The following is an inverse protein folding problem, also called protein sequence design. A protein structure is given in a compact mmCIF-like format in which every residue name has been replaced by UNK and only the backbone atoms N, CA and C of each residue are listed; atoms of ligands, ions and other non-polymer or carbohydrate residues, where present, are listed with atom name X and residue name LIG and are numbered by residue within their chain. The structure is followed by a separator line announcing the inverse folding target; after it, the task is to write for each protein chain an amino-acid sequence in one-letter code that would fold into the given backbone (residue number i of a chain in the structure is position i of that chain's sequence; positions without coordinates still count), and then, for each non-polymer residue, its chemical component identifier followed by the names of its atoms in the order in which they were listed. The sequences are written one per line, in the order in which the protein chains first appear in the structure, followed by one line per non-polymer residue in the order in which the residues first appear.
data_IF_590057022196
#
_entry.id   IF_590057022196
#
_cell.length_a   1.000
_cell.length_b   1.000
_cell.length_c   1.000
_cell.angle_alpha   90.00
_cell.angle_beta   90.00
_cell.angle_gamma   90.00
#
_symmetry.space_group_name_H-M   'P 1'
#
loop_
_entity.id
_entity.type
_entity.pdbx_description
1 polymer ?
#
# COMPACT_ATOMS: atom_id res chain seq x y z
N UNK A 1 6.15 1.91 12.73
CA UNK A 1 7.39 1.26 13.82
C UNK A 1 8.69 1.52 12.74
N UNK A 2 9.17 1.99 12.67
CA UNK A 2 11.08 2.44 12.33
C UNK A 2 11.63 1.50 12.12
N UNK A 3 12.35 1.52 10.69
CA UNK A 3 13.80 0.62 10.66
C UNK A 3 15.25 1.31 11.41
N UNK A 4 14.72 2.12 11.99
CA UNK A 4 15.94 3.29 12.25
C UNK A 4 15.46 3.25 13.76
N UNK A 5 17.16 3.90 14.65
CA UNK A 5 16.54 4.49 16.08
C UNK A 5 15.38 5.76 15.84
N UNK A 6 14.66 5.42 16.65
CA UNK A 6 13.59 6.70 17.01
C UNK A 6 14.04 7.89 16.56
N UNK A 7 15.37 8.49 16.96
CA UNK A 7 15.81 9.33 15.93
C UNK A 7 16.60 9.33 14.45
N UNK A 8 15.69 8.41 14.03
CA UNK A 8 15.91 8.34 12.52
C UNK A 8 15.20 9.78 11.82
N UNK A 9 16.41 9.99 10.49
CA UNK A 9 15.74 11.13 10.18
C UNK A 9 14.46 10.57 8.96
N UNK A 10 13.67 11.73 8.32
CA UNK A 10 13.04 11.68 7.61
C UNK A 10 13.42 10.93 6.22
N UNK A 11 14.57 11.23 5.99
CA UNK A 11 15.30 10.75 4.74
C UNK A 11 16.05 9.20 4.99
N UNK A 12 16.19 8.83 6.01
CA UNK A 12 16.74 7.16 6.17
C UNK A 12 15.68 6.36 6.49
N UNK A 13 14.37 7.30 6.95
CA UNK A 13 12.95 6.31 6.53
C UNK A 13 12.49 5.90 5.21
N UNK A 14 12.76 6.64 4.26
CA UNK A 14 12.15 6.77 3.05
C UNK A 14 12.59 6.04 2.47
N UNK A 15 14.84 6.03 2.39
CA UNK A 15 15.46 5.46 1.78
C UNK A 15 15.44 3.92 1.78
N UNK A 16 14.67 3.82 3.37
CA UNK A 16 15.14 1.75 3.39
C UNK A 16 14.10 1.19 3.32
N UNK A 17 12.40 2.38 3.22
CA UNK A 17 10.89 1.69 2.90
C UNK A 17 11.31 1.21 1.36
N UNK A 18 11.94 2.55 0.60
CA UNK A 18 11.89 2.06 -1.18
C UNK A 18 13.10 1.08 -1.19
N UNK A 19 13.78 1.04 -1.07
CA UNK A 19 15.24 0.24 -0.86
C UNK A 19 14.04 -1.50 -0.44
N UNK A 20 13.30 -1.39 0.36
CA UNK A 20 12.46 -2.05 0.78
C UNK A 20 11.37 -3.13 -0.27
N UNK A 21 10.81 -1.86 -0.76
CA UNK A 21 10.08 -2.31 -1.57
C UNK A 21 10.22 -2.18 -3.18
N UNK A 22 11.37 -1.78 -3.59
CA UNK A 22 12.23 -1.94 -5.06
C UNK A 22 12.77 -3.53 -4.55
N UNK A 23 13.29 -3.66 -3.43
CA UNK A 23 13.68 -5.16 -3.07
C UNK A 23 15.16 -5.27 -3.93
N UNK A 24 15.88 -3.95 -4.39
CA UNK A 24 17.25 -4.06 -4.92
C UNK A 24 18.00 -2.91 -4.21
N UNK A 25 18.93 -2.47 -4.52
CA UNK A 25 20.16 -1.43 -4.89
C UNK A 25 20.19 -1.01 -3.03
N UNK A 26 21.56 -0.26 -2.84
CA UNK A 26 22.10 0.06 -1.65
C UNK A 26 21.82 1.74 -1.00
N UNK A 27 21.67 2.31 -2.07
CA UNK A 27 21.32 3.78 -1.80
C UNK A 27 20.25 4.73 -2.81
N UNK A 28 19.95 5.49 -2.47
CA UNK A 28 19.12 6.32 -3.26
C UNK A 28 20.27 7.14 -4.17
N UNK A 29 19.99 7.26 -5.24
CA UNK A 29 20.73 8.29 -6.26
C UNK A 29 20.83 9.73 -5.94
N UNK A 30 21.32 10.63 -6.35
CA UNK A 30 21.97 12.21 -5.88
C UNK A 30 20.35 13.04 -6.55
N UNK A 31 19.93 12.76 -7.44
CA UNK A 31 18.84 12.97 -7.68
C UNK A 31 17.45 12.91 -6.88
N UNK A 32 17.03 11.60 -6.80
CA UNK A 32 16.27 11.39 -5.52
C UNK A 32 16.26 11.65 -4.54
N UNK A 33 17.79 12.03 -3.74
CA UNK A 33 17.85 12.48 -2.54
C UNK A 33 17.40 14.02 -2.66
N UNK A 34 17.63 14.86 -3.54
CA UNK A 34 17.19 16.00 -3.94
C UNK A 34 15.70 16.64 -3.78
N UNK A 35 15.00 15.04 -4.23
CA UNK A 35 13.44 15.37 -4.43
C UNK A 35 12.62 15.11 -2.85
N UNK A 36 13.66 13.89 -2.04
CA UNK A 36 13.25 14.10 -0.62
C UNK A 36 13.66 14.85 0.03
N UNK A 37 14.46 15.53 -0.04
CA UNK A 37 14.91 16.66 0.36
C UNK A 37 13.81 17.77 0.39
N UNK A 38 13.53 17.72 -0.40
CA UNK A 38 12.48 18.80 -0.48
C UNK A 38 10.69 18.34 0.08
N UNK A 39 10.73 17.38 -0.06
CA UNK A 39 9.31 16.68 0.78
C UNK A 39 9.69 16.39 2.47
N UNK A 40 10.61 16.28 3.13
CA UNK A 40 10.83 16.59 4.13
C UNK A 40 11.29 17.98 4.61
N UNK A 41 11.58 19.22 3.90
CA UNK A 41 11.11 20.39 3.64
C UNK A 41 9.79 21.13 4.20
N UNK A 42 8.77 20.16 3.03
CA UNK A 42 7.44 20.68 3.20
C UNK A 42 7.44 19.92 4.19
N UNK A 43 7.32 19.77 5.26
CA UNK A 43 6.87 18.88 6.45
C UNK A 43 6.08 17.37 5.84
N UNK A 44 6.07 17.09 4.76
CA UNK A 44 5.09 15.78 4.38
C UNK A 44 5.74 14.48 5.74
N UNK A 45 4.65 13.96 6.36
CA UNK A 45 4.81 12.75 6.89
C UNK A 45 5.15 11.82 5.55
N UNK A 46 5.88 10.74 6.24
CA UNK A 46 6.88 9.69 6.07
C UNK A 46 5.52 8.90 6.02
N UNK A 47 4.74 8.46 6.30
CA UNK A 47 3.47 7.41 6.29
C UNK A 47 2.88 7.96 4.30
N UNK A 48 2.87 8.93 4.59
CA UNK A 48 2.13 9.88 3.35
C UNK A 48 3.02 9.30 2.04
N UNK A 49 4.49 9.36 2.45
CA UNK A 49 5.67 9.24 1.04
C UNK A 49 5.34 7.71 1.07
N UNK A 50 5.36 7.08 1.93
CA UNK A 50 5.42 5.77 1.97
C UNK A 50 4.61 4.86 1.24
N UNK A 51 2.83 5.66 1.39
CA UNK A 51 2.00 4.96 0.94
C UNK A 51 2.25 5.67 -1.09
N UNK A 52 2.86 6.68 -1.10
CA UNK A 52 2.80 7.06 -2.48
C UNK A 52 3.58 5.60 -3.44
N UNK A 53 5.05 5.77 -2.83
CA UNK A 53 5.63 4.17 -2.87
C UNK A 53 5.17 2.88 -3.22
N UNK A 54 4.12 2.76 -1.83
CA UNK A 54 3.84 1.37 -2.22
C UNK A 54 2.75 1.24 -3.36
N UNK A 55 2.17 2.07 -3.83
CA UNK A 55 0.79 2.39 -4.42
C UNK A 55 1.68 2.84 -6.00
N UNK A 56 2.89 2.96 -6.17
CA UNK A 56 3.60 3.39 -7.69
C UNK A 56 4.17 1.47 -7.51
N UNK A 57 4.53 1.09 -6.95
CA UNK A 57 5.11 -0.56 -6.76
C UNK A 57 4.45 -1.13 -7.26
N UNK A 58 2.88 -1.22 -6.92
CA UNK A 58 1.69 -1.86 -7.13
C UNK A 58 1.52 -1.97 -8.48
N UNK A 59 1.06 -0.47 -8.73
CA UNK A 59 1.21 -0.28 -10.50
C UNK A 59 2.24 -0.61 -11.17
N UNK A 60 2.98 -0.42 -10.95
CA UNK A 60 4.63 -1.05 -11.88
C UNK A 60 4.49 -2.83 -11.80
N UNK A 61 4.28 -3.44 -10.34
CA UNK A 61 4.52 -4.87 -10.72
C UNK A 61 3.35 -5.24 -11.87
N UNK A 62 2.49 -4.60 -12.16
CA UNK A 62 1.64 -5.12 -13.14
C UNK A 62 1.55 -5.17 -14.23
N UNK A 63 2.61 -4.24 -14.41
CA UNK A 63 3.37 -3.69 -15.74
C UNK A 63 4.72 -4.40 -16.14
N UNK A 64 5.65 -4.90 -14.88
CA UNK A 64 6.68 -5.44 -14.61
C UNK A 64 6.70 -6.62 -15.36
N UNK A 65 7.86 -6.84 -16.50
CA UNK A 65 8.29 -8.32 -16.63
C UNK A 65 9.34 -8.99 -15.70
N UNK A 66 9.00 -10.79 -15.58
CA UNK A 66 9.79 -11.31 -15.00
C UNK A 66 11.37 -10.87 -14.91
N UNK A 67 12.03 -10.42 -13.65
CA UNK A 67 13.19 -10.40 -13.59
C UNK A 67 13.59 -8.96 -13.50
N UNK A 68 12.64 -7.83 -14.08
CA UNK A 68 13.16 -6.24 -13.83
C UNK A 68 12.75 -6.11 -12.16
N UNK A 69 13.56 -4.79 -11.78
CA UNK A 69 13.46 -4.73 -10.52
C UNK A 69 11.85 -3.41 -10.16
N UNK A 70 10.87 -3.62 -9.73
CA UNK A 70 9.81 -2.93 -9.34
C UNK A 70 9.63 -1.71 -9.51
N UNK A 71 10.00 -1.27 -9.31
CA UNK A 71 10.72 0.06 -8.88
C UNK A 71 12.45 0.71 -9.96
N UNK A 72 12.09 1.49 -10.30
CA UNK A 72 13.45 2.02 -10.95
C UNK A 72 14.35 3.34 -10.42
N UNK A 73 13.37 4.04 -9.86
CA UNK A 73 13.89 5.34 -9.22
C UNK A 73 12.93 5.87 -8.39
N UNK A 74 12.92 6.58 -7.22
CA UNK A 74 12.28 7.22 -6.51
C UNK A 74 11.60 8.51 -7.11
N UNK A 75 12.50 8.94 -8.29
CA UNK A 75 11.31 10.08 -8.72
C UNK A 75 10.92 9.42 -9.81
N UNK A 76 10.29 8.01 -9.90
CA UNK A 76 9.48 7.28 -10.97
C UNK A 76 8.30 6.92 -9.75
N UNK A 77 7.94 7.29 -8.27
CA UNK A 77 7.00 7.23 -7.75
C UNK A 77 6.56 8.57 -7.40
N UNK A 78 7.46 9.78 -8.15
CA UNK A 78 7.00 11.09 -7.47
C UNK A 78 5.30 11.56 -7.44
N UNK A 79 4.70 10.95 -9.40
CA UNK A 79 3.50 11.68 -9.25
C UNK A 79 2.49 11.17 -8.41
N UNK A 80 2.70 9.43 -8.03
CA UNK A 80 1.83 9.40 -6.92
C UNK A 80 2.32 9.52 -5.26
N UNK A 81 3.38 10.34 -5.39
CA UNK A 81 3.92 10.96 -3.96
C UNK A 81 3.24 12.04 -3.52
N UNK A 82 2.88 12.69 -4.89
CA UNK A 82 2.24 14.08 -4.91
C UNK A 82 1.28 14.03 -5.14
N UNK A 83 0.14 12.80 -5.63
CA UNK A 83 -1.07 12.90 -5.12
C UNK A 83 -1.46 12.40 -3.84
N UNK A 84 -0.80 11.94 -3.53
CA UNK A 84 -1.24 10.87 -1.86
C UNK A 84 -0.65 12.60 -0.70
N UNK A 85 0.12 13.16 -1.18
CA UNK A 85 0.81 14.96 -0.67
C UNK A 85 -0.77 15.58 -0.38
N UNK A 86 -0.93 15.51 -1.90
CA UNK A 86 -1.83 16.69 -1.95
C UNK A 86 -3.54 16.11 -1.31
N UNK A 87 -3.57 14.99 -1.48
CA UNK A 87 -4.86 14.26 -0.46
C UNK A 87 -4.92 14.50 0.92
N UNK A 88 -3.35 14.42 1.39
CA UNK A 88 -2.93 14.42 3.22
C UNK A 88 -3.17 16.00 3.27
N UNK A 89 -2.93 17.11 2.29
CA UNK A 89 -3.51 18.59 2.42
C UNK A 89 -4.44 18.93 2.66
N UNK A 90 -5.56 18.20 1.58
CA UNK A 90 -6.66 18.52 1.58
C UNK A 90 -7.70 18.28 2.83
N UNK A 91 -7.28 16.87 3.41
CA UNK A 91 -7.85 16.48 4.75
C UNK A 91 -7.15 17.23 5.79
N UNK A 92 -5.67 18.23 5.86
CA UNK A 92 -5.66 18.22 7.07
C UNK A 92 -6.67 19.74 7.45
N UNK A 93 -6.66 20.52 6.02
CA UNK A 93 -7.26 21.98 5.94
C UNK A 93 -8.41 21.97 5.95
N UNK A 94 -9.45 20.55 5.76
CA UNK A 94 -10.85 20.27 6.26
C UNK A 94 -10.88 20.49 8.20
N UNK A 95 -10.19 19.89 8.25
CA UNK A 95 -9.94 19.36 9.77
C UNK A 95 -9.95 21.04 10.33
N UNK A 96 -10.41 21.84 10.10
CA UNK A 96 -9.93 23.47 10.75
C UNK A 96 -11.08 24.16 10.77
N UNK A 97 -12.20 23.53 10.00
CA UNK A 97 -13.85 24.38 9.78
C UNK A 97 -15.08 23.65 10.38
N UNK A 98 -14.85 23.32 11.38
CA UNK A 98 -16.12 23.14 12.33
C UNK A 98 -16.77 24.14 13.19
N UNK A 99 -17.49 25.11 12.41
CA UNK A 99 -18.41 25.87 12.87
C UNK A 99 -19.64 26.42 11.75
N UNK A 100 -20.45 26.19 11.79
CA UNK A 100 -21.93 26.72 11.05
C UNK A 100 -22.43 25.70 10.10
N UNK A 101 -23.44 25.10 10.78
CA UNK A 101 -24.41 24.83 9.87
C UNK A 101 -25.15 24.92 8.48
N UNK A 102 -25.63 23.49 8.25
CA UNK A 102 -26.57 23.51 7.12
C UNK A 102 -26.92 22.02 7.03
N UNK A 103 -28.00 21.86 6.92
CA UNK A 103 -28.76 20.61 6.49
C UNK A 103 -28.94 20.48 4.54
N UNK A 104 -28.79 18.94 4.20
CA UNK A 104 -28.74 18.31 3.50
C UNK A 104 -27.49 19.01 1.62
N UNK A 105 -26.04 19.37 2.29
CA UNK A 105 -25.46 18.25 1.38
C UNK A 105 -25.82 16.97 1.45
N UNK A 106 -25.90 16.17 0.43
CA UNK A 106 -25.25 14.75 0.33
C UNK A 106 -24.10 14.87 1.00
N UNK A 107 -23.71 14.32 2.04
CA UNK A 107 -22.41 13.97 2.31
C UNK A 107 -21.48 13.76 1.42
N UNK A 108 -20.84 14.54 1.14
CA UNK A 108 -19.68 13.83 -0.17
C UNK A 108 -19.00 12.85 0.54
N UNK A 109 -18.64 11.40 0.43
CA UNK A 109 -18.14 10.63 1.26
C UNK A 109 -16.81 10.65 1.59
N UNK A 110 -15.99 10.75 2.44
CA UNK A 110 -15.14 10.88 3.15
C UNK A 110 -14.00 10.05 2.29
N UNK A 111 -12.67 10.41 1.97
CA UNK A 111 -11.71 9.10 1.47
C UNK A 111 -11.72 8.13 1.85
N UNK A 112 -11.68 7.51 2.72
CA UNK A 112 -11.83 6.80 3.61
C UNK A 112 -12.95 6.10 3.75
N UNK A 113 -14.22 6.01 3.24
CA UNK A 113 -15.41 6.03 3.25
C UNK A 113 -15.38 5.51 1.66
N UNK A 114 -14.67 6.45 0.71
CA UNK A 114 -15.01 6.12 -1.01
C UNK A 114 -13.78 4.60 -1.42
N UNK A 115 -12.67 4.42 -0.13
CA UNK A 115 -11.91 3.65 -0.44
C UNK A 115 -12.46 2.68 -0.09
N UNK A 116 -13.02 2.79 1.39
CA UNK A 116 -13.84 1.06 1.95
C UNK A 116 -14.84 0.49 1.17
N UNK A 117 -15.68 1.60 0.52
CA UNK A 117 -16.46 1.01 -0.51
C UNK A 117 -16.35 0.88 -1.66
N UNK A 118 -15.15 1.11 -2.18
CA UNK A 118 -14.21 0.60 -3.53
C UNK A 118 -13.62 -0.99 -3.26
N UNK A 119 -13.28 -1.56 -2.08
CA UNK A 119 -13.21 -2.11 -1.24
C UNK A 119 -14.11 -3.22 -1.44
N UNK A 120 -15.11 -3.20 -0.62
CA UNK A 120 -16.29 -4.00 -0.62
C UNK A 120 -16.84 -4.16 -1.78
N UNK A 121 -16.79 -2.90 -2.98
CA UNK A 121 -17.38 -3.60 -4.57
C UNK A 121 -16.41 -4.68 -5.26
N UNK A 122 -14.88 -3.79 -5.18
CA UNK A 122 -14.32 -5.13 -5.66
C UNK A 122 -14.16 -6.24 -5.04
N UNK A 123 -14.04 -6.55 -4.03
CA UNK A 123 -14.75 -7.54 -3.07
C UNK A 123 -16.16 -8.53 -3.55
N UNK A 124 -17.26 -8.33 -3.83
CA UNK A 124 -18.34 -8.47 -4.06
C UNK A 124 -18.17 -9.24 -5.35
N UNK A 125 -17.59 -8.29 -6.73
CA UNK A 125 -17.19 -8.50 -8.17
C UNK A 125 -16.12 -9.78 -7.79
N UNK A 126 -15.32 -10.13 -6.99
CA UNK A 126 -14.93 -10.96 -6.61
C UNK A 126 -15.38 -12.45 -6.43
N UNK A 127 -16.46 -12.32 -5.74
CA UNK A 127 -17.31 -13.24 -5.41
C UNK A 127 -18.13 -13.51 -6.28
N UNK A 128 -18.45 -13.01 -7.04
CA UNK A 128 -19.25 -12.89 -8.38
C UNK A 128 -18.43 -14.08 -9.30
N UNK A 129 -16.94 -13.96 -9.48
CA UNK A 129 -16.10 -14.59 -10.16
C UNK A 129 -15.39 -15.76 -9.86
N UNK A 130 -14.93 -16.10 -8.49
CA UNK A 130 -14.93 -17.16 -7.96
C UNK A 130 -15.52 -17.43 -6.75
N UNK A 131 -16.71 -18.42 -7.13
CA UNK A 131 -17.52 -19.54 -6.21
C UNK A 131 -17.24 -19.36 -5.00
N UNK A 132 -15.95 -20.24 -5.33
CA UNK A 132 -15.41 -21.08 -3.97
C UNK A 132 -14.99 -19.89 -3.32
N UNK A 133 -14.57 -18.42 -3.23
CA UNK A 133 -14.36 -17.23 -2.62
C UNK A 133 -15.51 -16.78 -2.19
N UNK A 134 -16.23 -16.70 -2.36
CA UNK A 134 -17.87 -16.12 -1.97
C UNK A 134 -18.16 -15.83 -0.47
N UNK A 135 -18.33 -17.08 -0.36
CA UNK A 135 -18.60 -17.61 1.46
C UNK A 135 -17.42 -16.71 2.40
N UNK A 136 -15.90 -16.36 1.72
CA UNK A 136 -15.11 -15.75 2.89
C UNK A 136 -14.91 -14.79 2.28
N UNK A 137 -15.44 -14.39 1.48
CA UNK A 137 -15.63 -12.79 1.13
C UNK A 137 -17.01 -12.00 2.26
N UNK A 138 -18.21 -13.04 1.64
CA UNK A 138 -19.37 -12.37 2.65
C UNK A 138 -19.07 -12.93 4.22
N UNK A 139 -18.18 -12.90 4.73
CA UNK A 139 -17.88 -13.47 5.59
C UNK A 139 -16.71 -12.14 6.49
N UNK A 140 -16.11 -11.78 5.36
CA UNK A 140 -14.75 -10.85 5.82
C UNK A 140 -15.93 -9.21 5.75
N UNK A 141 -16.97 -9.22 5.15
CA UNK A 141 -17.71 -8.00 5.38
C UNK A 141 -18.29 -7.60 6.32
N UNK A 142 -18.93 -9.07 6.93
CA UNK A 142 -19.92 -8.83 7.95
C UNK A 142 -18.84 -8.92 9.35
N UNK A 143 -17.53 -9.13 9.39
CA UNK A 143 -16.86 -9.54 10.66
C UNK A 143 -15.12 -8.10 10.72
N UNK A 144 -14.66 -8.10 9.63
CA UNK A 144 -13.42 -7.11 9.16
C UNK A 144 -14.08 -5.84 8.28
N UNK A 145 -14.71 -5.80 7.27
CA UNK A 145 -14.94 -4.82 6.95
C UNK A 145 -16.43 -3.99 7.53
N UNK A 146 -16.76 -4.21 8.56
CA UNK A 146 -17.77 -4.08 9.56
C UNK A 146 -18.01 -2.09 9.38
N UNK A 147 -16.70 -1.74 10.01
CA UNK A 147 -16.38 -0.22 10.16
C UNK A 147 -15.09 0.01 8.87
N UNK A 148 -15.49 1.35 8.96
CA UNK A 148 -14.83 2.07 8.33
C UNK A 148 -13.58 2.78 9.00
N UNK A 149 -12.24 2.43 8.92
CA UNK A 149 -11.07 2.66 10.00
C UNK A 149 -11.04 3.84 9.58
N UNK A 150 -10.71 4.99 10.78
CA UNK A 150 -10.52 6.36 10.24
C UNK A 150 -9.07 6.86 10.25
N UNK A 151 -8.13 6.02 10.71
CA UNK A 151 -6.60 6.46 10.47
C UNK A 151 -6.41 5.27 9.30
N UNK A 152 -5.12 6.09 8.42
CA UNK A 152 -5.01 5.29 6.91
C UNK A 152 -4.39 4.41 7.26
N UNK A 153 -3.30 4.51 8.73
CA UNK A 153 -2.29 2.72 8.73
C UNK A 153 -3.71 2.04 9.02
N UNK A 154 -4.75 2.14 10.00
CA UNK A 154 -5.80 1.18 10.25
C UNK A 154 -6.14 0.11 8.93
N UNK A 155 -6.61 1.24 7.80
CA UNK A 155 -7.08 0.83 6.73
C UNK A 155 -6.48 0.26 6.07
N UNK A 156 -4.87 0.50 5.78
CA UNK A 156 -4.08 -0.20 5.33
C UNK A 156 -3.93 -1.93 5.89
N UNK A 157 -3.70 -1.71 7.35
CA UNK A 157 -3.52 -2.85 7.97
C UNK A 157 -5.54 -4.09 7.42
N UNK A 158 -6.27 -3.15 7.85
CA UNK A 158 -7.39 -3.86 7.38
C UNK A 158 -7.75 -4.67 6.00
N UNK A 159 -7.24 -3.43 4.60
CA UNK A 159 -6.96 -4.14 3.49
C UNK A 159 -6.04 -5.59 3.65
N UNK A 160 -4.46 -4.80 3.97
CA UNK A 160 -3.51 -6.08 3.82
C UNK A 160 -4.35 -7.61 4.72
N UNK A 161 -4.83 -7.26 5.84
CA UNK A 161 -5.67 -8.63 6.46
C UNK A 161 -6.74 -8.93 5.56
N UNK A 162 -7.70 -8.56 5.24
CA UNK A 162 -8.71 -9.18 3.82
C UNK A 162 -7.92 -9.95 2.97
N UNK A 163 -6.86 -9.12 2.26
CA UNK A 163 -5.99 -10.09 1.32
C UNK A 163 -5.58 -11.26 1.60
N UNK A 164 -4.83 -11.13 2.85
CA UNK A 164 -4.28 -12.39 3.62
C UNK A 164 -5.13 -13.75 4.05
N UNK A 165 -6.85 -12.88 4.52
CA UNK A 165 -7.66 -13.96 4.51
C UNK A 165 -8.60 -14.64 3.45
N UNK A 166 -8.38 -13.96 2.37
CA UNK A 166 -8.22 -14.35 1.04
C UNK A 166 -7.37 -15.37 0.63
N UNK A 167 -6.17 -14.99 0.80
CA UNK A 167 -5.04 -16.30 0.28
C UNK A 167 -4.91 -17.60 1.59
N UNK A 168 -5.48 -17.04 2.49
CA UNK A 168 -5.64 -18.51 3.21
C UNK A 168 -6.86 -19.42 2.89
N UNK A 169 -7.84 -19.04 2.08
CA UNK A 169 -9.05 -19.33 1.68
C UNK A 169 -8.40 -20.14 -0.21
N UNK A 170 -7.63 -19.64 -0.70
CA UNK A 170 -7.46 -20.56 -1.72
C UNK A 170 -6.74 -22.30 -1.48
N UNK A 171 -6.62 -22.95 -2.64
CA UNK A 171 -6.21 -24.32 -2.41
C UNK A 171 -5.04 -24.09 -2.05
N UNK A 172 -4.54 -25.28 -1.56
CA UNK A 172 -3.22 -25.32 -1.12
C UNK A 172 -2.12 -24.96 -2.24
N UNK A 173 -2.39 -25.88 -3.41
CA UNK A 173 -1.35 -25.55 -4.66
C UNK A 173 -1.15 -24.19 -4.46
N UNK A 174 -2.40 -23.47 -4.69
CA UNK A 174 -2.34 -22.53 -5.33
C UNK A 174 -1.56 -21.15 -4.51
N UNK A 175 -2.11 -21.39 -3.37
CA UNK A 175 -1.03 -20.48 -1.65
C UNK A 175 0.55 -20.84 -2.24
N UNK A 176 0.68 -22.30 -2.53
CA UNK A 176 2.62 -22.58 -2.23
C UNK A 176 2.56 -21.62 -3.85
N UNK A 177 2.07 -21.63 -4.63
CA UNK A 177 2.41 -21.38 -5.83
C UNK A 177 2.72 -19.89 -6.05
N UNK A 178 1.74 -18.86 -5.30
CA UNK A 178 1.80 -17.83 -4.55
C UNK A 178 3.14 -17.45 -3.87
N UNK A 179 3.19 -18.22 -3.03
CA UNK A 179 4.29 -18.04 -1.93
C UNK A 179 5.69 -18.23 -2.68
N UNK A 180 6.07 -19.16 -3.60
CA UNK A 180 6.56 -19.19 -4.79
C UNK A 180 7.32 -18.07 -5.53
N UNK A 181 6.41 -17.80 -6.05
CA UNK A 181 6.31 -16.64 -6.64
C UNK A 181 7.15 -15.39 -6.15
N UNK A 182 6.05 -14.92 -4.79
CA UNK A 182 6.64 -14.30 -4.26
C UNK A 182 7.84 -14.03 -3.63
N UNK A 183 8.45 -15.40 -3.14
CA UNK A 183 9.88 -15.01 -3.15
C UNK A 183 11.05 -15.37 -3.86
N UNK A 184 10.52 -15.52 -4.80
CA UNK A 184 11.10 -16.40 -6.35
C UNK A 184 12.21 -14.67 -6.65
N UNK A 185 12.09 -13.60 -6.26
CA UNK A 185 12.72 -12.17 -7.22
C UNK A 185 13.66 -11.83 -5.86
N UNK A 186 14.55 -12.91 -5.11
CA UNK A 186 15.01 -12.55 -3.58
C UNK A 186 16.66 -12.67 -3.68
N UNK A 187 17.47 -12.77 -5.02
CA UNK A 187 18.64 -12.47 -5.11
C UNK A 187 19.53 -11.26 -3.92
N UNK A 188 18.78 -10.00 -4.06
CA UNK A 188 19.35 -8.83 -2.87
C UNK A 188 19.02 -8.94 -1.74
N UNK A 189 18.31 -9.78 -1.24
CA UNK A 189 18.04 -10.00 0.14
C UNK A 189 18.73 -9.60 1.21
N UNK A 190 19.69 -10.30 1.04
CA UNK A 190 21.32 -10.67 1.99
C UNK A 190 21.43 -9.17 2.61
N UNK A 191 21.34 -8.33 1.59
CA UNK A 191 22.13 -6.64 2.42
C UNK A 191 20.82 -5.66 3.03
N UNK A 192 19.68 -6.78 3.04
CA UNK A 192 18.54 -6.20 3.68
C UNK A 192 18.11 -6.23 5.27
N UNK A 193 18.24 -5.53 6.25
CA UNK A 193 17.78 -5.58 7.49
C UNK A 193 16.68 -6.65 7.36
N UNK A 194 16.35 -7.42 8.80
CA UNK A 194 15.73 -8.26 9.19
C UNK A 194 13.91 -7.44 8.98
N UNK A 195 13.75 -6.07 9.11
CA UNK A 195 12.48 -5.65 9.17
C UNK A 195 12.12 -5.31 7.87
N UNK A 196 13.19 -4.81 6.97
CA UNK A 196 12.95 -4.47 5.86
C UNK A 196 12.67 -5.35 4.60
N UNK A 197 13.06 -6.95 5.42
CA UNK A 197 13.14 -8.12 4.52
C UNK A 197 11.55 -8.42 4.64
N UNK A 198 10.90 -8.01 6.12
CA UNK A 198 9.50 -8.11 6.41
C UNK A 198 8.39 -7.47 5.80
N UNK A 199 8.83 -6.16 5.27
CA UNK A 199 7.75 -5.17 4.52
C UNK A 199 7.51 -5.71 3.02
N UNK A 200 9.43 -6.47 2.82
CA UNK A 200 9.60 -6.25 1.37
C UNK A 200 8.83 -7.74 0.49
N UNK A 201 8.88 -9.03 1.83
CA UNK A 201 8.03 -10.11 1.98
C UNK A 201 6.59 -9.39 1.53
N UNK A 202 6.01 -8.86 2.83
CA UNK A 202 4.44 -8.59 3.19
C UNK A 202 4.15 -8.17 1.61
N UNK A 203 4.84 -7.16 1.31
CA UNK A 203 4.80 -6.15 -0.18
C UNK A 203 4.11 -7.04 -1.32
N UNK A 204 5.26 -7.89 -1.54
CA UNK A 204 5.45 -9.32 -2.41
C UNK A 204 4.54 -9.99 -2.13
N UNK A 205 3.64 -10.73 -1.36
CA UNK A 205 2.67 -11.61 -1.10
C UNK A 205 1.38 -10.77 -1.48
N UNK A 206 1.51 -9.50 -1.19
CA UNK A 206 0.19 -8.95 -0.89
C UNK A 206 -0.08 -8.80 -2.96
N UNK A 207 0.67 -7.89 -2.98
CA UNK A 207 0.60 -7.76 -4.64
C UNK A 207 0.38 -8.84 -5.37
N UNK A 208 1.17 -9.71 -5.03
CA UNK A 208 0.98 -11.31 -6.18
C UNK A 208 -0.45 -11.20 -5.80
N UNK A 209 -0.99 -11.58 -4.47
CA UNK A 209 -2.17 -11.89 -4.02
C UNK A 209 -3.50 -11.24 -4.97
N UNK A 210 -2.90 -10.02 -4.84
CA UNK A 210 -4.34 -8.75 -5.62
C UNK A 210 -3.72 -9.17 -7.03
N UNK A 211 -2.66 -9.41 -7.67
CA UNK A 211 -2.56 -9.69 -9.28
C UNK A 211 -3.25 -10.81 -9.50
N UNK A 212 -3.23 -11.93 -8.64
CA UNK A 212 -3.86 -13.02 -9.03
C UNK A 212 -5.51 -12.97 -8.76
N UNK A 213 -5.95 -12.13 -8.24
CA UNK A 213 -7.33 -11.66 -8.09
C UNK A 213 -8.19 -11.22 -8.87
N UNK A 214 -7.42 -10.11 -9.80
CA UNK A 214 -7.93 -9.21 -10.86
C UNK A 214 -8.00 -8.24 -10.01
N UNK A 215 -7.41 -7.78 -9.07
CA UNK A 215 -7.95 -6.65 -7.76
C UNK A 215 -6.81 -5.41 -8.36
N UNK A 216 -7.32 -4.57 -9.27
CA UNK A 216 -6.40 -3.13 -9.51
C UNK A 216 -6.05 -2.47 -7.98
N UNK A 217 -5.24 -1.34 -8.17
CA UNK A 217 -5.08 -0.48 -6.80
C UNK A 217 -6.45 0.49 -6.69
N UNK A 218 -6.67 0.96 -5.43
CA UNK A 218 -7.89 1.01 -4.88
C UNK A 218 -8.01 2.64 -3.85
#
# INVERSE_FOLDING_TARGET
MSLLPESASFEELVQDYFLAVRGAGLMLSALDTELLTTWAREGVPFEVVAKGISRSAEKALWDARPGEPVLRSLRACRRQVESEIKKYRELAAGAGTEEASSPRRKRTRSWEETRHARLCTALEDLAGREEALAHRVRSLRITLLTHVPEEPAAMDAQEALAFLLLLRALPFTDRCALWREAMAASTEQQVMSPRARKVARRFRVLATVRRRLGMKEM
#
